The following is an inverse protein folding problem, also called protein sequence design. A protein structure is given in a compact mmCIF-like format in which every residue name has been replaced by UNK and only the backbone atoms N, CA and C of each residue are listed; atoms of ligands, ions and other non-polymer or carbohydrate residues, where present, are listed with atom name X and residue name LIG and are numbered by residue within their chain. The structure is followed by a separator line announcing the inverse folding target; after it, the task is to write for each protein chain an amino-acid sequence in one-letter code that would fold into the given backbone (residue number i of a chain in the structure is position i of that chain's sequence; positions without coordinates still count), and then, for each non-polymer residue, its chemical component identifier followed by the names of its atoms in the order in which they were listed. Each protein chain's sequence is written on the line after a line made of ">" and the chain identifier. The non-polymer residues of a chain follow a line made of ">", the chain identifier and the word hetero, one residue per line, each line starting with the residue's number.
data_IF_989746525800
#
_entry.id   IF_989746525800
#
_cell.length_a   1.000
_cell.length_b   1.000
_cell.length_c   1.000
_cell.angle_alpha   90.00
_cell.angle_beta   90.00
_cell.angle_gamma   90.00
#
_symmetry.space_group_name_H-M   'P 1'
#
loop_
_entity.id
_entity.type
_entity.pdbx_description
1 polymer ?
#
# COMPACT_ATOMS: atom_id res chain seq x y z
N UNK A 1 -8.21 -10.21 -25.46
CA UNK A 1 -8.47 -9.15 -24.16
C UNK A 1 -7.48 -9.99 -23.19
N UNK A 2 -6.15 -9.80 -22.59
CA UNK A 2 -5.55 -10.33 -21.96
C UNK A 2 -6.25 -10.69 -20.41
N UNK A 3 -6.15 -11.63 -20.24
CA UNK A 3 -6.91 -12.06 -19.13
C UNK A 3 -5.70 -11.89 -17.86
N UNK A 4 -5.44 -10.71 -17.05
CA UNK A 4 -4.60 -10.55 -16.51
C UNK A 4 -5.27 -11.25 -15.12
N UNK A 5 -4.46 -12.13 -15.19
CA UNK A 5 -4.96 -13.33 -13.64
C UNK A 5 -4.42 -12.17 -12.42
N UNK A 6 -5.65 -11.88 -11.82
CA UNK A 6 -5.82 -10.97 -10.56
C UNK A 6 -4.45 -11.84 -9.52
N UNK A 7 -3.21 -10.60 -9.73
CA UNK A 7 -2.22 -11.55 -8.54
C UNK A 7 -3.02 -12.05 -6.97
N UNK A 8 -2.60 -13.13 -6.46
CA UNK A 8 -2.77 -13.81 -5.42
C UNK A 8 -1.54 -12.42 -4.35
N UNK A 9 -2.57 -12.10 -3.57
CA UNK A 9 -1.45 -11.20 -2.61
C UNK A 9 -0.29 -10.16 -3.18
N UNK A 10 -1.06 -8.98 -3.85
CA UNK A 10 -0.05 -7.84 -5.08
C UNK A 10 0.57 -7.48 -3.80
N UNK A 11 0.14 -7.09 -2.37
CA UNK A 11 0.76 -5.72 -1.62
C UNK A 11 1.58 -6.81 -0.69
N UNK A 12 2.39 -7.59 -0.74
CA UNK A 12 3.55 -8.22 0.65
C UNK A 12 4.64 -7.12 0.31
N UNK A 13 4.74 -6.86 1.62
CA UNK A 13 5.58 -6.28 2.25
C UNK A 13 7.02 -6.77 2.08
N UNK A 14 7.98 -5.74 1.28
CA UNK A 14 9.74 -6.34 1.28
C UNK A 14 10.40 -6.03 2.21
N UNK A 15 10.86 -7.51 2.90
CA UNK A 15 11.47 -7.18 4.21
C UNK A 15 12.84 -7.05 3.69
N UNK A 16 13.12 -6.31 2.50
CA UNK A 16 15.05 -6.42 2.20
C UNK A 16 15.06 -4.97 1.35
N UNK A 17 15.94 -4.11 1.06
CA UNK A 17 15.88 -3.42 0.26
C UNK A 17 16.18 -4.20 -1.00
N UNK A 18 15.29 -2.69 -1.75
CA UNK A 18 15.33 -3.75 -3.61
C UNK A 18 16.06 -3.71 -4.08
N UNK A 19 16.66 -4.42 -4.94
CA UNK A 19 18.06 -4.13 -5.98
C UNK A 19 17.42 -3.91 -7.19
N UNK A 20 18.17 -4.15 -8.31
CA UNK A 20 17.51 -3.75 -9.89
C UNK A 20 17.00 -5.07 -10.25
N UNK A 21 17.59 -5.98 -9.97
CA UNK A 21 16.68 -7.46 -10.11
C UNK A 21 15.66 -7.78 -9.41
N UNK A 22 15.70 -7.17 -8.15
CA UNK A 22 14.53 -7.54 -7.68
C UNK A 22 13.38 -6.55 -8.09
N UNK A 23 13.39 -5.17 -8.35
CA UNK A 23 12.71 -4.36 -8.76
C UNK A 23 12.50 -5.14 -10.34
N UNK A 24 13.25 -5.51 -11.31
CA UNK A 24 12.57 -6.58 -12.67
C UNK A 24 11.94 -7.54 -12.61
N UNK A 25 11.86 -8.27 -11.50
CA UNK A 25 10.95 -9.49 -11.44
C UNK A 25 10.02 -8.79 -10.45
N UNK A 26 9.69 -7.93 -10.31
CA UNK A 26 8.34 -7.46 -9.70
C UNK A 26 7.60 -6.51 -10.95
N UNK A 27 8.31 -6.15 -11.58
CA UNK A 27 8.17 -5.06 -13.47
C UNK A 27 7.30 -6.74 -13.80
N UNK A 28 8.16 -7.71 -14.14
CA UNK A 28 8.01 -9.02 -14.53
C UNK A 28 6.77 -9.80 -14.50
N UNK A 29 6.18 -9.70 -12.87
CA UNK A 29 5.62 -10.25 -11.86
C UNK A 29 4.09 -9.56 -11.86
N UNK A 30 4.22 -7.86 -12.76
CA UNK A 30 3.27 -7.05 -12.60
C UNK A 30 2.91 -6.69 -10.91
N UNK A 31 3.64 -6.50 -9.97
CA UNK A 31 3.21 -6.24 -8.98
C UNK A 31 3.89 -5.17 -8.20
N UNK A 32 3.26 -4.09 -7.52
CA UNK A 32 4.01 -3.30 -7.07
C UNK A 32 5.20 -3.07 -5.76
N UNK A 33 5.79 -2.13 -5.79
CA UNK A 33 6.69 -2.11 -4.53
C UNK A 33 6.13 -1.93 -3.54
N UNK A 34 6.20 -2.55 -2.37
CA UNK A 34 5.61 -2.21 -1.45
C UNK A 34 6.97 -2.30 -0.04
N UNK A 35 7.16 -1.19 0.93
CA UNK A 35 8.28 -1.25 1.68
C UNK A 35 8.79 -0.44 2.57
N UNK A 36 8.96 -0.45 3.72
CA UNK A 36 9.39 0.47 4.83
C UNK A 36 10.89 1.32 4.51
N UNK A 37 10.35 2.42 3.99
CA UNK A 37 11.43 3.55 3.64
C UNK A 37 12.69 4.32 4.65
N UNK A 38 12.02 4.06 5.93
CA UNK A 38 11.76 4.94 6.94
C UNK A 38 11.53 3.99 8.31
N UNK A 39 12.54 4.03 9.24
CA UNK A 39 11.97 4.10 10.73
C UNK A 39 12.47 4.80 11.51
N UNK A 40 11.73 5.59 12.33
CA UNK A 40 12.13 6.07 13.35
C UNK A 40 11.17 6.45 14.77
N UNK A 41 12.02 6.19 15.82
CA UNK A 41 11.14 5.69 17.27
C UNK A 41 10.44 4.37 16.80
N UNK A 42 8.95 4.93 17.44
CA UNK A 42 7.93 3.77 17.00
C UNK A 42 7.28 4.08 15.64
N UNK A 43 7.47 4.48 14.78
CA UNK A 43 7.00 4.90 14.07
C UNK A 43 7.69 4.12 12.72
N UNK A 44 6.82 3.54 12.04
CA UNK A 44 7.19 3.09 9.99
C UNK A 44 6.29 3.82 9.49
N UNK A 45 7.33 4.19 7.92
CA UNK A 45 7.06 4.59 7.25
C UNK A 45 7.14 3.75 5.61
N UNK A 46 6.16 3.33 5.32
CA UNK A 46 5.27 2.37 4.32
C UNK A 46 5.20 3.38 3.28
N UNK A 47 5.81 2.93 1.76
CA UNK A 47 5.93 3.52 0.50
C UNK A 47 4.97 2.11 -0.24
N UNK A 48 3.85 2.23 -1.14
CA UNK A 48 2.92 1.44 -2.27
C UNK A 48 3.53 2.08 -3.20
N UNK A 49 4.01 1.66 -3.99
CA UNK A 49 4.54 2.39 -5.64
C UNK A 49 4.17 1.17 -6.66
N UNK A 50 3.28 1.66 -7.70
CA UNK A 50 2.67 1.38 -8.58
C UNK A 50 3.50 1.51 -10.23
N UNK A 51 4.88 1.76 -9.58
CA UNK A 51 5.91 2.43 -10.98
C UNK A 51 5.83 0.48 -11.22
N UNK A 52 6.00 -0.36 -11.07
CA UNK A 52 5.92 -1.88 -11.42
C UNK A 52 4.60 -2.22 -11.90
N UNK A 53 3.58 -1.59 -11.78
CA UNK A 53 2.64 -2.02 -12.55
C UNK A 53 1.68 -1.03 -13.74
N UNK A 54 1.22 -2.20 -14.67
CA UNK A 54 0.27 -1.79 -15.46
C UNK A 54 -0.96 -1.43 -15.31
N UNK A 55 -1.10 -1.84 -13.60
CA UNK A 55 -2.29 -0.99 -13.20
C UNK A 55 -2.39 -0.29 -12.02
N UNK A 56 -3.23 0.24 -11.19
CA UNK A 56 -3.30 0.73 -10.21
C UNK A 56 -4.90 0.90 -9.72
N UNK A 57 -4.94 1.34 -8.30
CA UNK A 57 -6.34 1.37 -8.11
C UNK A 57 -7.32 2.27 -8.62
N UNK A 58 -8.67 2.03 -9.15
CA UNK A 58 -9.40 2.82 -9.28
C UNK A 58 -9.99 4.09 -8.69
N UNK A 59 -10.37 5.15 -8.94
CA UNK A 59 -10.88 6.48 -7.96
C UNK A 59 -11.84 5.91 -6.99
N UNK A 60 -12.36 4.98 -7.25
CA UNK A 60 -13.02 4.32 -6.30
C UNK A 60 -12.45 3.27 -5.24
N UNK A 61 -11.46 2.98 -5.12
CA UNK A 61 -10.88 2.01 -4.85
C UNK A 61 -9.88 2.82 -3.76
N UNK A 62 -9.35 3.94 -4.51
CA UNK A 62 -8.64 5.00 -3.60
C UNK A 62 -9.28 5.87 -2.94
N UNK A 63 -10.47 6.28 -3.41
CA UNK A 63 -11.33 7.19 -2.47
C UNK A 63 -11.69 6.10 -0.88
N UNK A 64 -11.95 4.64 -1.42
CA UNK A 64 -12.38 3.58 -0.32
C UNK A 64 -11.24 3.33 0.84
N UNK A 65 -10.61 3.46 -0.09
CA UNK A 65 -8.92 3.05 1.33
C UNK A 65 -8.81 4.21 1.52
N UNK A 66 -8.82 5.45 1.34
CA UNK A 66 -8.21 6.78 2.00
C UNK A 66 -9.54 6.73 3.13
N UNK A 67 -10.94 6.36 3.07
CA UNK A 67 -11.45 6.31 4.38
C UNK A 67 -11.16 5.17 5.09
N UNK A 68 -10.78 4.48 4.34
CA UNK A 68 -9.98 2.78 5.44
C UNK A 68 -8.97 3.73 6.76
N UNK A 69 -8.29 4.40 5.86
CA UNK A 69 -6.84 5.00 6.18
C UNK A 69 -6.86 6.02 7.46
N UNK A 70 -7.98 6.52 6.90
CA UNK A 70 -8.47 7.83 8.34
C UNK A 70 -8.81 7.20 9.35
N UNK A 71 -10.08 5.81 9.03
CA UNK A 71 -10.33 5.81 10.15
C UNK A 71 -9.44 4.92 11.28
N UNK A 72 -8.24 4.38 10.82
CA UNK A 72 -7.22 3.58 11.82
C UNK A 72 -5.97 4.67 12.13
N UNK A 73 -5.81 6.05 11.41
CA UNK A 73 -5.24 7.15 11.96
C UNK A 73 -6.14 7.65 12.68
N UNK A 74 -7.74 7.45 13.57
CA UNK A 74 -7.87 8.22 14.74
C UNK A 74 -8.05 6.73 15.40
N UNK A 75 -7.63 5.42 15.35
CA UNK A 75 -6.96 4.41 16.32
C UNK A 75 -5.46 4.49 16.58
N UNK A 76 -5.08 5.06 15.85
CA UNK A 76 -3.43 5.16 16.44
C UNK A 76 -3.28 6.22 17.00
N UNK A 77 -4.17 7.43 16.64
CA UNK A 77 -4.30 8.55 17.63
C UNK A 77 -4.44 8.49 19.13
N UNK A 78 -5.40 7.41 19.08
CA UNK A 78 -5.71 6.54 20.67
C UNK A 78 -5.00 6.03 21.05
N UNK A 79 -3.94 5.31 20.47
CA UNK A 79 -2.77 4.77 21.23
C UNK A 79 -1.85 5.84 21.29
N UNK A 80 -1.98 6.82 21.20
CA UNK A 80 -1.32 7.99 21.18
C UNK A 80 0.62 8.20 20.36
N UNK A 81 -0.35 7.76 19.21
CA UNK A 81 0.56 8.41 17.75
C UNK A 81 0.09 9.26 17.20
N UNK A 82 1.49 10.01 17.11
CA UNK A 82 1.40 11.62 16.52
C UNK A 82 0.67 11.70 15.03
N UNK A 83 -0.60 11.71 14.32
CA UNK A 83 -0.30 11.92 13.24
C UNK A 83 0.02 13.10 12.45
N UNK A 84 0.60 12.76 10.90
CA UNK A 84 0.95 13.72 10.01
C UNK A 84 0.39 13.18 8.68
N UNK A 85 -1.02 14.45 8.67
CA UNK A 85 -1.64 13.92 7.29
C UNK A 85 -0.53 13.98 6.01
N UNK A 86 0.22 14.38 5.92
CA UNK A 86 1.19 14.51 4.23
C UNK A 86 2.00 12.63 4.21
N UNK A 87 1.62 11.90 5.42
CA UNK A 87 2.61 10.85 5.47
C UNK A 87 1.24 9.64 5.66
N UNK A 88 0.23 9.77 5.58
CA UNK A 88 -1.01 8.79 5.18
C UNK A 88 -2.43 9.50 4.69
N UNK A 89 -1.89 8.99 2.80
CA UNK A 89 -2.48 9.06 2.02
C UNK A 89 -2.32 8.13 0.79
N UNK A 90 -3.60 8.76 -0.22
CA UNK A 90 -4.01 7.25 -1.03
C UNK A 90 -3.64 8.24 -2.21
N UNK A 91 -2.81 8.08 -2.88
CA UNK A 91 -2.59 8.94 -4.52
C UNK A 91 -2.95 7.93 -5.52
N UNK A 92 -2.88 8.21 -6.45
CA UNK A 92 -2.86 7.43 -7.89
C UNK A 92 -1.62 6.59 -8.27
N UNK A 93 -0.49 6.61 -8.27
CA UNK A 93 0.56 5.73 -8.14
C UNK A 93 1.05 5.21 -7.01
N UNK A 94 0.99 6.31 -5.86
CA UNK A 94 1.83 5.86 -4.38
C UNK A 94 0.64 6.29 -3.34
N UNK A 95 1.55 4.95 -2.49
CA UNK A 95 0.05 4.90 -1.37
C UNK A 95 1.47 5.14 -0.27
N UNK A 96 1.15 6.02 1.13
CA UNK A 96 1.60 6.37 2.08
C UNK A 96 1.03 6.30 3.33
N UNK A 97 1.72 5.52 4.04
CA UNK A 97 1.67 5.30 5.71
C UNK A 97 2.51 5.48 6.46
N UNK A 98 2.33 6.56 7.88
CA UNK A 98 3.05 6.16 8.66
C UNK A 98 2.38 5.55 9.67
N UNK A 99 2.68 4.73 10.51
CA UNK A 99 1.79 4.37 11.46
C UNK A 99 2.88 2.78 12.37
N UNK A 100 2.44 2.53 13.15
CA UNK A 100 3.29 1.05 13.94
C UNK A 100 2.67 -0.30 13.07
N UNK A 101 3.14 -1.43 13.32
CA UNK A 101 3.42 -2.56 12.53
C UNK A 101 1.84 -2.50 12.12
N UNK A 102 0.89 -2.52 13.07
CA UNK A 102 -0.55 -3.17 13.41
C UNK A 102 -1.22 -1.92 12.28
N UNK A 103 -1.41 -0.87 12.41
CA UNK A 103 -1.61 -0.36 11.11
C UNK A 103 -1.26 -0.52 9.69
N UNK A 104 0.01 -0.80 9.90
CA UNK A 104 0.45 -1.48 8.25
C UNK A 104 0.07 -2.56 8.30
N UNK A 105 -0.18 -3.65 8.78
CA UNK A 105 -0.73 -4.88 8.59
C UNK A 105 -2.14 -4.60 8.20
N UNK A 106 -2.74 -4.06 8.81
CA UNK A 106 -4.65 -3.42 8.79
C UNK A 106 -4.54 -2.57 6.76
N UNK A 107 -3.42 -1.88 6.75
CA UNK A 107 -3.15 -1.53 5.22
C UNK A 107 -3.18 -2.45 4.48
N UNK A 108 -2.66 -3.15 4.57
CA UNK A 108 -2.19 -4.36 3.17
C UNK A 108 -3.20 -5.50 3.42
N UNK A 109 -3.52 -5.72 4.53
CA UNK A 109 -5.26 -6.64 4.75
C UNK A 109 -6.26 -5.53 3.86
N UNK A 110 -6.21 -4.31 4.03
CA UNK A 110 -7.63 -3.87 3.20
C UNK A 110 -7.44 -3.48 1.93
N UNK A 111 -6.08 -3.31 1.53
CA UNK A 111 -5.89 -3.12 -0.33
C UNK A 111 -6.20 -4.64 -0.93
N UNK A 112 -5.39 -5.63 -0.31
CA UNK A 112 -5.60 -7.23 -0.51
C UNK A 112 -7.56 -7.46 -0.97
N UNK A 113 -8.03 -7.27 0.18
CA UNK A 113 -9.56 -7.51 0.24
C UNK A 113 -10.59 -6.45 -1.06
N UNK A 114 -10.08 -4.99 -1.47
CA UNK A 114 -10.23 -4.14 -2.00
C UNK A 114 -10.06 -4.54 -3.21
N UNK A 115 -8.58 -5.20 -3.62
CA UNK A 115 -8.48 -5.29 -4.82
C UNK A 115 -9.07 -7.00 -4.97
N UNK A 116 -9.48 -7.76 -4.38
CA UNK A 116 -9.79 -9.13 -4.49
C UNK A 116 -11.27 -8.74 -6.10
N UNK A 117 -11.54 -7.58 -5.97
CA UNK A 117 -12.85 -6.87 -6.30
C UNK A 117 -12.46 -6.40 -7.52
N UNK A 118 -12.88 -6.72 -8.76
CA UNK A 118 -12.78 -6.20 -10.02
C UNK A 118 -12.76 -4.89 -10.54
N UNK A 119 -13.72 -3.95 -9.70
CA UNK A 119 -14.71 -2.95 -10.04
C UNK A 119 -13.89 -1.91 -9.11
N UNK A 120 -12.85 -1.98 -8.35
CA UNK A 120 -11.51 -1.27 -7.78
C UNK A 120 -10.16 -1.25 -8.30
N UNK A 121 -10.40 -1.83 -9.31
CA UNK A 121 -9.12 -1.79 -10.41
C UNK A 121 -9.30 -1.23 -11.51
N UNK A 122 -8.10 -0.62 -11.88
CA UNK A 122 -8.32 0.36 -13.37
C UNK A 122 -7.05 -0.14 -14.41
#
# INVERSE_FOLDING_TARGET
>A
MVNHLIPTEPFKLNNKKLNFNDIKNLEIANKPICHIYKTQGKYQYLEIDFITCDWCLSSLGQATLQSRLNAESIFLWLRGYNLKLNYNSVGHMTIYLRGDHLAINYLLDEINKLTADAKYWQ
#
